data_IF_590080362345
#
_entry.id   IF_590080362345
#
_cell.length_a   1.000
_cell.length_b   1.000
_cell.length_c   1.000
_cell.angle_alpha   90.00
_cell.angle_beta   90.00
_cell.angle_gamma   90.00
#
_symmetry.space_group_name_H-M   'P 1'
#
loop_
_entity.id
_entity.type
_entity.pdbx_description
1 polymer ?
#
# COMPACT_ATOMS: atom_id res chain seq x y z
N UNK A 1 -0.71 -9.60 7.30
CA UNK A 1 -0.27 -10.38 6.56
C UNK A 1 -0.11 -10.61 5.61
N UNK A 2 -0.30 -9.71 4.79
CA UNK A 2 0.23 -9.31 3.34
C UNK A 2 1.81 -8.31 3.45
N UNK A 3 1.60 -7.54 4.12
CA UNK A 3 2.88 -6.88 3.97
C UNK A 3 4.23 -7.68 5.07
N UNK A 4 3.19 -8.35 5.77
CA UNK A 4 4.25 -9.23 6.26
C UNK A 4 5.11 -10.32 5.89
N UNK A 5 4.77 -10.47 4.55
CA UNK A 5 4.32 -11.49 3.42
C UNK A 5 5.47 -10.81 2.58
N UNK A 6 5.67 -9.43 2.32
CA UNK A 6 6.08 -8.97 1.46
C UNK A 6 7.91 -8.83 2.01
N UNK A 7 7.62 -8.39 3.70
CA UNK A 7 8.92 -7.84 4.44
C UNK A 7 9.33 -9.44 4.74
N UNK A 8 8.72 -11.07 4.32
CA UNK A 8 9.35 -11.89 4.39
C UNK A 8 9.74 -12.41 3.47
N UNK A 9 9.44 -12.02 2.34
CA UNK A 9 10.26 -12.26 0.96
C UNK A 9 11.74 -11.17 0.82
N UNK A 10 11.73 -10.16 1.52
CA UNK A 10 13.01 -9.34 1.12
C UNK A 10 13.86 -9.91 2.10
N UNK A 11 13.35 -10.03 3.33
CA UNK A 11 14.23 -10.55 4.39
C UNK A 11 15.46 -11.79 4.20
N UNK A 12 13.97 -12.96 3.01
CA UNK A 12 14.88 -14.13 2.76
C UNK A 12 15.71 -13.66 1.69
N UNK A 13 15.14 -12.83 0.73
CA UNK A 13 16.25 -13.07 -0.65
C UNK A 13 17.12 -11.25 -0.67
N UNK A 14 16.96 -10.46 0.17
CA UNK A 14 17.77 -9.35 -0.57
C UNK A 14 19.01 -9.00 0.95
N UNK A 15 19.64 -8.55 1.01
CA UNK A 15 20.62 -8.06 1.45
C UNK A 15 20.09 -6.52 2.11
N UNK A 16 20.13 -5.88 3.54
CA UNK A 16 19.75 -4.49 3.79
C UNK A 16 19.44 -4.65 5.04
N UNK A 17 18.83 -3.37 5.89
CA UNK A 17 18.67 -3.36 6.87
C UNK A 17 16.53 -2.48 7.03
N UNK A 18 16.11 -3.72 7.36
CA UNK A 18 14.62 -3.05 7.54
C UNK A 18 14.26 -2.59 9.07
N UNK A 19 13.55 -1.63 8.95
CA UNK A 19 13.27 -0.94 10.54
C UNK A 19 11.57 -0.64 9.97
N UNK A 20 10.80 -1.57 10.96
CA UNK A 20 9.74 -0.99 11.13
C UNK A 20 8.96 -0.48 12.65
N UNK A 21 8.20 0.56 12.15
CA UNK A 21 7.27 1.19 13.50
C UNK A 21 5.37 0.62 13.31
N UNK A 22 5.24 -0.08 14.63
CA UNK A 22 4.19 -0.07 14.79
C UNK A 22 2.87 -0.31 15.59
N UNK A 23 2.28 -0.25 15.66
CA UNK A 23 1.18 -0.14 17.15
C UNK A 23 -0.19 -1.22 17.13
N UNK A 24 -0.03 -2.29 17.19
CA UNK A 24 1.09 -3.29 17.87
C UNK A 24 1.97 -4.12 16.84
N UNK A 25 2.97 -4.42 16.92
CA UNK A 25 3.86 -5.16 16.12
C UNK A 25 2.98 -6.53 15.68
N UNK A 26 2.22 -6.92 14.71
CA UNK A 26 1.23 -7.75 14.62
C UNK A 26 2.38 -9.36 13.78
N UNK A 27 3.15 -9.01 13.69
CA UNK A 27 4.11 -10.14 13.06
C UNK A 27 5.73 -10.12 13.07
N UNK A 28 6.14 -10.83 14.26
CA UNK A 28 7.56 -10.84 14.53
C UNK A 28 8.34 -11.75 13.69
N UNK A 29 9.24 -10.57 12.82
CA UNK A 29 10.31 -11.30 12.45
C UNK A 29 11.97 -11.77 12.39
N UNK A 30 12.27 -12.81 12.07
CA UNK A 30 13.73 -13.12 12.01
C UNK A 30 14.37 -12.67 11.29
N UNK A 31 15.56 -12.16 11.61
CA UNK A 31 16.51 -11.84 10.93
C UNK A 31 17.37 -12.51 9.97
N UNK A 32 17.55 -12.48 8.86
CA UNK A 32 18.34 -14.02 7.68
C UNK A 32 18.97 -13.30 7.21
N UNK A 33 18.67 -12.85 5.55
CA UNK A 33 19.59 -12.16 5.25
C UNK A 33 19.72 -10.53 5.20
N UNK A 34 18.23 -9.59 5.82
CA UNK A 34 18.40 -8.15 6.49
C UNK A 34 18.65 -8.43 7.87
N UNK A 35 19.19 -7.33 8.16
CA UNK A 35 19.22 -7.10 9.86
C UNK A 35 17.37 -6.44 9.80
N UNK A 36 16.80 -6.58 10.74
CA UNK A 36 15.30 -6.79 11.18
C UNK A 36 15.18 -5.72 12.36
N UNK A 37 14.98 -4.88 12.59
CA UNK A 37 14.56 -3.81 13.85
C UNK A 37 13.51 -3.61 13.40
N UNK A 38 11.75 -4.32 14.69
CA UNK A 38 10.80 -3.77 14.94
C UNK A 38 10.86 -2.66 16.48
N UNK A 39 9.76 -1.55 15.97
CA UNK A 39 9.70 -1.12 16.96
C UNK A 39 8.49 -0.66 17.27
N UNK A 40 7.57 -1.41 18.57
CA UNK A 40 6.39 -0.91 18.36
C UNK A 40 6.02 0.24 19.55
N UNK A 41 5.10 0.84 18.73
CA UNK A 41 4.96 2.63 19.92
C UNK A 41 4.48 2.18 20.89
N UNK A 42 4.36 2.82 21.94
CA UNK A 42 4.44 3.00 23.49
C UNK A 42 5.40 2.10 24.31
N UNK A 43 5.74 0.97 23.75
CA UNK A 43 6.93 0.05 24.41
C UNK A 43 8.26 0.73 23.81
N UNK A 44 8.86 0.78 22.53
CA UNK A 44 9.53 1.25 22.34
C UNK A 44 10.16 2.16 22.07
N UNK A 45 9.27 3.09 21.72
CA UNK A 45 9.14 4.71 21.17
C UNK A 45 8.09 5.36 21.27
N UNK A 46 8.19 6.86 21.71
CA UNK A 46 6.70 7.37 22.37
C UNK A 46 5.97 7.63 20.54
N UNK A 47 6.08 7.64 20.13
CA UNK A 47 5.07 7.78 18.46
C UNK A 47 5.68 7.23 17.24
N UNK A 48 4.86 7.43 16.06
CA UNK A 48 5.05 7.11 14.89
C UNK A 48 6.49 8.58 14.46
N UNK A 49 6.16 9.89 14.65
CA UNK A 49 6.95 10.80 14.10
C UNK A 49 8.36 10.90 14.75
N UNK A 50 8.20 10.42 15.98
CA UNK A 50 9.92 10.22 16.46
C UNK A 50 10.76 8.84 16.09
N UNK A 51 10.02 8.14 16.04
CA UNK A 51 10.44 6.59 15.24
C UNK A 51 10.49 6.90 13.90
N UNK A 52 10.08 7.81 13.03
CA UNK A 52 10.48 7.49 12.10
C UNK A 52 11.63 8.64 11.80
N UNK A 53 11.60 9.88 12.78
CA UNK A 53 12.99 10.82 12.48
C UNK A 53 14.09 10.14 13.04
N UNK A 54 14.03 9.38 13.85
CA UNK A 54 15.07 8.66 14.69
C UNK A 54 15.53 7.34 13.34
N UNK A 55 14.63 6.69 12.53
CA UNK A 55 14.88 5.93 11.40
C UNK A 55 15.91 6.33 10.48
N UNK A 56 15.29 7.43 9.89
CA UNK A 56 16.51 8.38 8.68
C UNK A 56 17.59 8.18 9.20
N UNK A 57 18.42 8.29 10.51
CA UNK A 57 19.65 8.25 10.37
C UNK A 57 20.19 7.27 11.04
N UNK A 58 19.64 5.93 10.84
CA UNK A 58 19.64 4.41 10.94
C UNK A 58 20.43 3.63 9.70
N UNK A 59 20.48 4.81 8.64
CA UNK A 59 20.83 3.73 7.03
C UNK A 59 19.85 2.56 6.81
N UNK A 60 18.14 2.86 7.15
CA UNK A 60 17.56 1.58 6.76
C UNK A 60 17.60 2.19 5.19
N UNK A 61 17.44 0.51 4.13
CA UNK A 61 17.02 0.46 3.20
C UNK A 61 15.92 -0.18 3.01
N UNK A 62 15.20 -0.34 3.88
CA UNK A 62 13.51 -0.70 4.09
C UNK A 62 12.70 0.33 5.20
N UNK A 63 11.65 0.85 4.96
CA UNK A 63 10.77 1.19 6.14
C UNK A 63 9.54 0.98 5.88
N UNK A 64 9.61 0.05 7.17
CA UNK A 64 7.97 -0.02 7.22
C UNK A 64 6.90 0.52 8.67
N UNK A 65 5.81 1.16 7.89
CA UNK A 65 5.18 2.48 8.73
C UNK A 65 3.91 1.65 8.73
N UNK A 66 3.84 0.83 10.16
CA UNK A 66 2.06 0.43 10.50
C UNK A 66 0.96 0.72 9.83
N UNK A 67 0.94 2.30 9.93
CA UNK A 67 -0.28 3.35 9.58
C UNK A 67 -0.46 4.39 9.30
N UNK A 68 -0.23 5.09 8.44
CA UNK A 68 -0.72 6.59 8.01
C UNK A 68 -1.87 7.08 8.62
N UNK A 69 -1.85 7.44 9.82
CA UNK A 69 -2.85 8.07 10.13
C UNK A 69 -2.90 9.68 10.07
N UNK A 70 -1.73 10.19 10.34
CA UNK A 70 -1.62 11.62 10.20
C UNK A 70 -1.20 12.79 9.50
N UNK A 71 -0.57 14.20 9.16
CA UNK A 71 -0.15 14.37 8.19
C UNK A 71 1.23 14.61 8.33
N UNK A 72 1.71 14.50 9.51
CA UNK A 72 3.13 14.45 10.07
C UNK A 72 3.47 13.18 9.97
N UNK A 73 3.22 11.96 10.18
CA UNK A 73 3.59 10.92 9.69
C UNK A 73 3.52 10.81 8.11
N UNK A 74 2.75 10.85 7.30
CA UNK A 74 2.87 10.80 5.88
C UNK A 74 3.76 11.58 5.18
N UNK A 75 4.33 12.67 5.70
CA UNK A 75 5.09 14.31 5.35
C UNK A 75 6.45 13.16 5.44
N UNK A 76 7.17 12.65 7.04
CA UNK A 76 8.19 12.27 7.09
C UNK A 76 7.83 10.58 6.01
N UNK A 77 6.92 9.82 5.92
CA UNK A 77 7.16 9.00 4.55
C UNK A 77 7.63 9.34 3.37
N UNK A 78 6.96 10.05 3.04
CA UNK A 78 7.05 10.99 1.93
C UNK A 78 8.80 10.88 1.79
N UNK A 79 8.67 11.66 2.25
CA UNK A 79 10.61 12.79 2.76
C UNK A 79 11.62 11.24 2.78
N UNK A 80 10.77 10.14 3.23
CA UNK A 80 11.78 9.07 3.29
C UNK A 80 11.86 8.38 2.08
N UNK A 81 10.69 8.25 1.27
CA UNK A 81 10.80 7.35 -0.10
C UNK A 81 11.57 8.45 -1.21
N UNK A 82 11.36 9.52 -1.11
CA UNK A 82 12.25 10.55 -2.32
C UNK A 82 13.97 10.43 -1.36
N UNK A 83 14.12 10.67 -0.31
CA UNK A 83 15.31 10.14 -0.08
C UNK A 83 15.92 8.62 -0.36
N UNK A 84 15.47 7.91 -0.95
CA UNK A 84 16.29 6.33 -1.64
C UNK A 84 15.77 5.43 -0.68
N UNK A 85 14.65 5.29 0.47
CA UNK A 85 14.30 4.43 1.39
C UNK A 85 13.29 3.50 0.20
N UNK A 86 12.67 2.47 0.50
CA UNK A 86 11.80 1.91 -0.22
C UNK A 86 10.63 1.87 1.49
N UNK A 87 9.36 2.68 1.25
CA UNK A 87 8.80 2.47 2.20
C UNK A 87 7.26 1.87 2.25
N UNK A 88 7.00 0.69 3.23
CA UNK A 88 5.32 0.36 3.31
C UNK A 88 5.05 1.16 4.26
N UNK A 89 3.65 1.02 3.93
CA UNK A 89 2.58 1.85 4.67
C UNK A 89 1.28 1.24 4.36
N UNK A 90 0.46 1.00 5.63
CA UNK A 90 -0.82 0.75 5.60
C UNK A 90 -2.17 2.61 5.58
N UNK A 91 -2.52 2.32 4.98
CA UNK A 91 -4.15 3.33 5.24
C UNK A 91 -5.41 2.35 4.92
N UNK A 92 -6.45 3.18 5.61
CA UNK A 92 -7.38 2.71 5.49
C UNK A 92 -8.44 2.91 4.29
N UNK A 93 -8.45 2.38 3.33
CA UNK A 93 -9.07 2.80 2.13
C UNK A 93 -9.66 1.89 1.10
N UNK A 94 -10.36 1.97 0.64
CA UNK A 94 -11.31 0.82 -0.67
C UNK A 94 -10.70 0.81 -1.77
N UNK A 95 -9.79 2.07 -2.19
CA UNK A 95 -9.11 1.21 -3.69
C UNK A 95 -8.23 2.41 -3.96
N UNK A 96 -7.07 2.11 -4.71
CA UNK A 96 -5.46 2.89 -5.18
C UNK A 96 -6.18 4.72 -5.33
N UNK A 97 -6.96 4.63 -5.97
CA UNK A 97 -7.27 6.49 -6.25
C UNK A 97 -7.61 6.81 -5.28
N UNK A 98 -8.60 5.93 -4.26
CA UNK A 98 -9.19 6.76 -2.57
C UNK A 98 -8.19 7.02 -1.90
N UNK A 99 -6.93 6.09 -2.30
CA UNK A 99 -5.74 5.73 -1.04
C UNK A 99 -4.80 7.39 -1.32
N UNK A 100 -4.51 7.82 -2.92
CA UNK A 100 -3.82 8.88 -3.22
C UNK A 100 -4.62 10.39 -2.47
N UNK A 101 -5.67 9.87 -3.05
CA UNK A 101 -6.72 11.19 -2.73
C UNK A 101 -6.69 11.37 -0.95
N UNK A 102 -6.66 10.47 0.14
CA UNK A 102 -6.44 10.36 1.39
C UNK A 102 -4.71 10.93 1.52
N UNK A 103 -4.08 10.57 0.97
CA UNK A 103 -2.70 10.87 1.20
C UNK A 103 -2.60 12.34 1.15
N UNK A 104 -2.99 12.82 -0.12
CA UNK A 104 -2.65 14.42 -0.59
C UNK A 104 -3.77 15.38 0.32
N UNK A 105 -5.42 14.45 0.56
CA UNK A 105 -6.17 15.79 1.53
C UNK A 105 -5.78 16.03 2.50
N UNK A 106 -5.07 15.45 3.74
CA UNK A 106 -4.97 15.89 4.75
C UNK A 106 -3.85 16.77 4.82
N UNK A 107 -3.04 17.40 3.56
CA UNK A 107 -2.47 18.79 3.67
C UNK A 107 -3.21 20.01 3.25
N UNK A 108 -2.58 21.05 4.02
CA UNK A 108 -3.21 22.18 3.22
C UNK A 108 -3.40 22.42 1.44
N UNK A 109 -4.40 23.20 1.50
CA UNK A 109 -4.14 23.56 0.33
C UNK A 109 -3.15 24.05 -0.76
N UNK A 110 -2.25 24.85 0.02
CA UNK A 110 -1.02 25.56 -0.67
C UNK A 110 -0.41 24.16 -0.81
N UNK A 111 0.03 23.23 0.15
CA UNK A 111 1.12 22.51 -0.23
C UNK A 111 0.77 21.24 -1.75
N UNK A 112 -0.75 21.14 -1.13
CA UNK A 112 -1.20 20.04 -2.61
C UNK A 112 -0.27 20.15 -3.36
N UNK A 113 0.11 21.08 -4.42
CA UNK A 113 0.42 20.52 -5.72
C UNK A 113 2.01 19.88 -5.07
N UNK A 114 2.82 20.61 -4.61
CA UNK A 114 4.37 19.92 -3.88
C UNK A 114 3.89 18.51 -3.48
N UNK A 115 3.01 18.40 -2.62
CA UNK A 115 2.83 17.01 -2.07
C UNK A 115 2.71 15.40 -3.32
N UNK A 116 1.36 16.67 -4.72
CA UNK A 116 1.22 15.45 -5.67
C UNK A 116 2.48 14.97 -6.44
N UNK A 117 3.58 16.45 -6.29
CA UNK A 117 4.45 15.94 -7.13
C UNK A 117 5.60 14.92 -6.40
N UNK A 118 5.81 14.89 -5.00
CA UNK A 118 6.50 14.25 -4.23
C UNK A 118 5.89 12.72 -4.34
N UNK A 119 5.17 12.80 -4.44
CA UNK A 119 3.74 11.16 -4.50
C UNK A 119 4.15 10.88 -5.66
N UNK A 120 3.95 11.19 -6.78
CA UNK A 120 3.99 11.15 -8.11
C UNK A 120 5.93 10.61 -8.48
N UNK A 121 6.58 10.84 -7.81
CA UNK A 121 8.27 10.34 -8.19
C UNK A 121 8.40 9.50 -7.31
N UNK A 122 7.91 9.49 -5.91
CA UNK A 122 8.27 8.35 -5.17
C UNK A 122 7.21 6.75 -5.27
N UNK A 123 6.29 7.23 -5.52
CA UNK A 123 5.09 6.11 -5.72
C UNK A 123 5.45 4.74 -6.50
N UNK A 124 5.47 3.43 -5.55
CA UNK A 124 5.68 2.45 -6.70
C UNK A 124 4.68 1.62 -6.44
N UNK A 125 3.96 1.26 -6.14
CA UNK A 125 2.29 0.52 -6.12
C UNK A 125 1.60 1.19 -4.76
N UNK A 126 -0.13 1.20 -4.96
CA UNK A 126 -0.77 0.73 -4.34
C UNK A 126 -1.59 -0.56 -4.95
N UNK A 127 -1.49 -1.27 -3.25
CA UNK A 127 -2.28 -2.45 -2.93
C UNK A 127 -3.64 -2.58 -2.28
N UNK A 128 -5.16 -2.34 -2.84
CA UNK A 128 -6.02 -2.51 -2.00
C UNK A 128 -6.47 -3.93 -1.99
N UNK A 129 -6.86 -4.29 -0.84
CA UNK A 129 -7.09 -5.81 -0.50
C UNK A 129 -8.77 -5.57 0.06
N UNK A 130 -9.75 -6.51 -0.40
CA UNK A 130 -10.89 -6.85 0.16
C UNK A 130 -10.69 -8.48 0.50
N UNK A 131 -11.33 -9.42 2.10
CA UNK A 131 -10.98 -10.42 2.02
C UNK A 131 -12.77 -11.00 2.20
N UNK A 132 -12.96 -11.61 1.24
CA UNK A 132 -14.02 -12.80 0.81
C UNK A 132 -14.22 -14.17 1.96
N UNK A 133 -15.45 -14.27 1.73
CA UNK A 133 -15.17 -15.67 2.18
C UNK A 133 -15.07 -16.45 1.06
N UNK A 134 -14.33 -17.73 1.39
CA UNK A 134 -14.37 -18.47 0.33
C UNK A 134 -15.51 -19.89 0.41
N UNK A 135 -15.65 -20.19 -0.91
CA UNK A 135 -16.34 -21.69 -0.80
C UNK A 135 -15.68 -22.72 -0.42
N UNK A 136 -16.10 -23.48 0.50
CA UNK A 136 -15.64 -24.74 1.27
C UNK A 136 -15.26 -23.95 2.84
N UNK A 137 -14.99 -23.23 2.93
CA UNK A 137 -14.83 -22.58 4.22
C UNK A 137 -13.03 -21.56 4.01
N UNK A 138 -12.77 -20.94 5.15
CA UNK A 138 -11.78 -19.94 5.21
C UNK A 138 -12.24 -18.17 4.66
N UNK A 139 -11.10 -17.89 4.12
CA UNK A 139 -11.17 -16.37 3.59
C UNK A 139 -9.83 -16.46 2.41
N UNK A 140 -9.96 -15.67 0.91
CA UNK A 140 -9.33 -15.22 -0.08
C UNK A 140 -9.30 -13.89 0.12
N UNK A 141 -8.17 -13.09 -0.70
CA UNK A 141 -7.82 -11.93 -0.84
C UNK A 141 -8.45 -11.47 -2.48
N UNK A 142 -9.13 -10.55 -2.21
CA UNK A 142 -9.31 -9.77 -3.67
C UNK A 142 -8.32 -8.48 -3.49
N UNK A 143 -7.44 -7.89 -4.89
CA UNK A 143 -6.90 -7.10 -4.80
C UNK A 143 -7.38 -6.08 -5.69
N UNK A 144 -6.77 -5.04 -6.02
CA UNK A 144 -7.00 -4.37 -6.73
C UNK A 144 -5.39 -3.45 -6.59
N UNK A 145 -4.06 -3.54 -7.93
CA UNK A 145 -3.21 -3.17 -7.73
C UNK A 145 -3.07 -2.28 -8.63
N UNK A 146 -2.40 -1.07 -8.62
CA UNK A 146 -1.85 0.01 -9.21
C UNK A 146 -0.36 -0.17 -8.91
N UNK A 147 0.22 -0.04 -10.26
CA UNK A 147 1.69 0.35 -9.81
C UNK A 147 1.97 2.37 -10.56
N UNK A 148 2.85 2.75 -9.80
CA UNK A 148 3.50 3.83 -10.44
C UNK A 148 4.05 3.62 -11.80
N UNK A 149 3.45 3.80 -13.09
CA UNK A 149 3.81 3.93 -13.98
C UNK A 149 3.43 5.18 -14.99
N UNK A 150 4.87 5.68 -15.62
CA UNK A 150 4.97 7.12 -16.25
C UNK A 150 3.33 7.53 -16.26
N UNK A 151 2.02 6.35 -16.79
CA UNK A 151 1.04 7.27 -16.74
C UNK A 151 0.03 7.42 -15.18
N UNK A 152 0.23 6.63 -14.50
CA UNK A 152 -0.22 6.78 -13.22
C UNK A 152 0.40 8.42 -12.60
N UNK A 153 1.70 8.24 -12.84
CA UNK A 153 2.50 9.12 -12.00
C UNK A 153 1.84 10.80 -12.97
N UNK A 154 1.59 10.93 -14.06
CA UNK A 154 1.33 11.95 -14.91
C UNK A 154 -0.39 12.31 -14.02
N UNK A 155 -1.18 11.42 -14.00
CA UNK A 155 -2.47 11.39 -13.31
C UNK A 155 -2.26 12.33 -12.35
N UNK A 156 -1.27 11.40 -11.47
CA UNK A 156 -1.50 11.92 -9.54
C UNK A 156 -0.96 13.59 -10.09
N UNK A 157 0.56 14.01 -10.78
CA UNK A 157 0.59 15.61 -10.92
C UNK A 157 -0.21 16.41 -11.24
N UNK A 158 -1.48 15.78 -11.95
CA UNK A 158 -1.88 16.49 -13.26
C UNK A 158 -3.84 16.78 -11.96
N UNK A 159 -3.82 15.86 -10.95
CA UNK A 159 -4.67 15.52 -10.19
C UNK A 159 -5.76 14.81 -11.06
N UNK A 160 -5.84 14.16 -11.38
CA UNK A 160 -6.63 13.53 -12.83
C UNK A 160 -6.96 12.40 -11.90
N UNK A 161 -7.58 11.98 -10.47
CA UNK A 161 -7.57 10.62 -10.04
C UNK A 161 -8.27 10.01 -10.44
N UNK A 162 -9.65 10.53 -10.65
CA UNK A 162 -10.97 10.08 -11.83
C UNK A 162 -10.30 8.90 -12.67
N UNK A 163 -9.54 9.74 -13.40
CA UNK A 163 -8.96 8.73 -14.91
C UNK A 163 -8.18 7.22 -14.10
N UNK A 164 -7.70 6.96 -12.80
CA UNK A 164 -6.72 5.81 -12.39
C UNK A 164 -7.63 4.72 -12.59
N UNK A 165 -8.72 4.76 -12.36
CA UNK A 165 -9.51 3.38 -12.48
C UNK A 165 -9.70 2.62 -14.03
N UNK A 166 -9.58 3.78 -15.28
CA UNK A 166 -9.20 3.68 -16.59
C UNK A 166 -7.55 2.97 -17.24
N UNK A 167 -7.19 3.97 -16.29
CA UNK A 167 -5.10 3.22 -16.31
C UNK A 167 -5.21 2.30 -15.56
N UNK A 168 -5.41 1.67 -14.47
CA UNK A 168 -5.44 0.46 -13.69
C UNK A 168 -5.85 -0.91 -14.69
N UNK A 169 -6.95 -0.60 -15.10
CA UNK A 169 -8.09 -1.50 -15.81
C UNK A 169 -7.61 -2.13 -17.50
N UNK A 170 -6.12 -1.29 -17.48
CA UNK A 170 -5.82 -1.48 -19.22
C UNK A 170 -4.18 -1.66 -18.82
N UNK A 171 -3.88 -1.47 -17.56
CA UNK A 171 -2.39 -1.65 -16.84
C UNK A 171 -1.94 -2.64 -16.91
N UNK A 172 -2.80 -4.23 -17.46
CA UNK A 172 -2.33 -5.47 -16.78
C UNK A 172 -1.01 -5.91 -17.75
N UNK A 173 -0.43 -5.22 -18.68
CA UNK A 173 1.09 -5.66 -18.67
C UNK A 173 2.14 -5.07 -17.90
N UNK A 174 1.92 -4.37 -16.88
CA UNK A 174 2.35 -3.52 -16.30
C UNK A 174 2.28 -4.16 -14.71
N UNK A 175 1.26 -5.20 -14.43
CA UNK A 175 0.95 -6.10 -13.43
C UNK A 175 0.01 -5.52 -13.10
N UNK A 176 -0.86 -4.08 -13.22
CA UNK A 176 -2.07 -3.65 -12.68
C UNK A 176 -3.04 -4.79 -13.05
N UNK A 177 -3.89 -4.74 -12.35
CA UNK A 177 -4.88 -5.04 -12.13
C UNK A 177 -6.56 -4.79 -10.95
N UNK A 178 -7.75 -4.37 -11.65
CA UNK A 178 -8.83 -3.64 -10.95
C UNK A 178 -9.62 -4.98 -9.86
N UNK A 179 -10.42 -4.19 -8.64
CA UNK A 179 -10.72 -5.69 -8.20
C UNK A 179 -11.84 -6.40 -8.98
N UNK A 180 -12.60 -5.44 -9.78
CA UNK A 180 -13.69 -6.01 -10.57
C UNK A 180 -12.91 -7.37 -11.34
N UNK A 181 -11.82 -7.36 -12.21
CA UNK A 181 -10.97 -8.20 -12.65
C UNK A 181 -10.41 -9.60 -12.27
N UNK A 182 -10.02 -9.16 -10.63
CA UNK A 182 -9.84 -9.95 -9.86
C UNK A 182 -10.82 -11.12 -9.34
N UNK A 183 -11.97 -10.08 -8.74
CA UNK A 183 -13.05 -11.14 -8.15
C UNK A 183 -13.22 -11.78 -9.55
N UNK A 184 -13.69 -11.46 -10.89
CA UNK A 184 -13.65 -12.68 -11.94
C UNK A 184 -13.03 -13.77 -12.48
N UNK A 185 -11.80 -13.41 -11.93
CA UNK A 185 -10.94 -14.56 -11.74
C UNK A 185 -10.87 -15.59 -10.64
N UNK A 186 -11.65 -14.62 -9.07
CA UNK A 186 -11.78 -16.07 -8.05
C UNK A 186 -13.14 -16.21 -8.15
N UNK A 187 -13.90 -15.77 -9.30
CA UNK A 187 -15.38 -16.88 -9.87
C UNK A 187 -15.17 -17.78 -10.59
N UNK A 188 -14.40 -17.54 -11.53
CA UNK A 188 -13.87 -19.00 -12.75
C UNK A 188 -12.97 -20.23 -11.96
N UNK A 189 -12.05 -19.65 -10.89
CA UNK A 189 -11.34 -20.52 -9.66
C UNK A 189 -12.29 -21.21 -9.00
N UNK A 190 -13.22 -20.92 -8.81
CA UNK A 190 -14.32 -21.10 -8.26
C UNK A 190 -14.12 -21.25 -6.58
N UNK A 191 -13.28 -20.43 -6.12
CA UNK A 191 -12.89 -19.56 -4.93
C UNK A 191 -13.98 -19.17 -4.36
N UNK A 192 -14.73 -18.39 -5.09
CA UNK A 192 -16.04 -17.29 -4.54
C UNK A 192 -17.02 -17.33 -5.72
N UNK A 193 -18.40 -17.33 -4.74
CA UNK A 193 -19.51 -17.55 -5.45
C UNK A 193 -19.36 -16.13 -6.36
N UNK A 194 -20.74 -16.03 -7.43
CA UNK A 194 -21.08 -14.94 -8.44
C UNK A 194 -22.00 -13.60 -7.18
N UNK A 195 -22.12 -14.23 -6.72
CA UNK A 195 -22.93 -13.17 -5.47
C UNK A 195 -22.38 -12.87 -4.57
N UNK A 196 -21.22 -13.17 -4.11
CA UNK A 196 -20.73 -12.75 -3.13
C UNK A 196 -19.24 -12.01 -3.71
N UNK A 197 -19.26 -11.63 -5.52
CA UNK A 197 -18.21 -10.87 -6.27
C UNK A 197 -18.98 -9.83 -6.62
N UNK A 198 -20.83 -10.04 -6.77
CA UNK A 198 -21.11 -8.79 -6.88
C UNK A 198 -21.63 -7.62 -5.78
N UNK A 199 -21.23 -8.47 -4.57
CA UNK A 199 -21.33 -7.56 -3.40
C UNK A 199 -20.12 -6.50 -3.29
N UNK A 200 -19.00 -6.91 -4.09
CA UNK A 200 -17.62 -5.84 -3.85
C UNK A 200 -17.48 -5.83 -4.85
N UNK A 201 -18.11 -5.92 -5.58
CA UNK A 201 -17.65 -5.25 -7.46
C UNK A 201 -17.91 -3.71 -7.09
N UNK A 202 -17.25 -2.69 -7.95
CA UNK A 202 -17.63 -1.74 -8.29
C UNK A 202 -18.35 -1.51 -9.82
N UNK A 203 -18.29 -2.24 -10.47
CA UNK A 203 -19.13 -3.08 -11.52
C UNK A 203 -20.44 -4.09 -11.30
N UNK A 204 -21.38 -4.21 -10.88
CA UNK A 204 -22.11 -5.08 -10.45
C UNK A 204 -22.70 -5.69 -11.45
N UNK A 205 -22.85 -5.14 -12.60
CA UNK A 205 -23.39 -5.64 -14.03
C UNK A 205 -22.60 -6.89 -14.72
N UNK A 206 -21.20 -6.77 -14.36
CA UNK A 206 -20.38 -8.69 -14.71
C UNK A 206 -20.80 -9.86 -13.74
N UNK A 207 -21.39 -9.60 -12.78
CA UNK A 207 -21.84 -10.63 -11.98
C UNK A 207 -22.80 -11.06 -12.25
N UNK A 208 -24.01 -10.63 -13.27
CA UNK A 208 -25.19 -10.84 -13.36
C UNK A 208 -25.32 -12.50 -14.26
#
# INVERSE_FOLDING_TARGET
TTLAAMIDHINKNEYGHILSVEDPIEFVHTSQKCLINQREVHRDTHGFNEALRSALREDPDYILVGELRDLETIRLALTAAETGHLVFATLHTSSAAKTIDRVIDVFPAGEKPMVRSMLSESLRAVISQALLKKIGGGRTAAWEIMVGTPAIRNLIREDKVAQMYSAIQTGQQSGMMTLDQHLQDLVKRALITRQQAKEYAKDKRLFE
#
